data_IF_710512631228
#
_entry.id   IF_710512631228
#
_cell.length_a   1.000
_cell.length_b   1.000
_cell.length_c   1.000
_cell.angle_alpha   90.00
_cell.angle_beta   90.00
_cell.angle_gamma   90.00
#
_symmetry.space_group_name_H-M   'P 1'
#
loop_
_entity.id
_entity.type
_entity.pdbx_description
1 polymer ?
#
# COMPACT_ATOMS: atom_id res chain seq x y z
N UNK A 1 1.06 13.69 -24.01
CA UNK A 1 2.11 12.84 -23.28
C UNK A 1 3.62 12.99 -24.53
N UNK A 2 3.58 13.82 -25.39
CA UNK A 2 4.79 13.12 -26.34
C UNK A 2 6.19 14.08 -25.76
N UNK A 3 6.18 14.35 -24.55
CA UNK A 3 7.56 15.06 -23.78
C UNK A 3 7.77 14.94 -22.47
N UNK A 4 7.44 13.85 -22.65
CA UNK A 4 7.78 13.00 -20.88
C UNK A 4 8.31 11.31 -21.04
N UNK A 5 8.72 11.44 -21.82
CA UNK A 5 9.63 9.75 -21.71
C UNK A 5 9.85 9.87 -20.84
N UNK A 6 10.09 8.48 -20.34
CA UNK A 6 10.45 7.81 -18.93
C UNK A 6 12.05 7.61 -18.70
N UNK A 7 12.62 8.71 -19.97
CA UNK A 7 14.53 8.42 -19.97
C UNK A 7 15.03 9.80 -18.89
N UNK A 8 14.34 9.88 -17.82
CA UNK A 8 15.04 11.47 -16.68
C UNK A 8 15.69 10.47 -15.57
N UNK A 9 15.04 9.54 -15.24
CA UNK A 9 15.69 8.77 -14.43
C UNK A 9 16.55 7.60 -14.21
N UNK A 10 17.70 8.28 -14.35
CA UNK A 10 19.02 6.72 -14.18
C UNK A 10 19.05 5.93 -13.56
N UNK A 11 18.70 4.84 -13.93
CA UNK A 11 19.15 3.55 -12.88
C UNK A 11 20.65 3.79 -12.45
N UNK A 12 20.49 4.58 -11.23
CA UNK A 12 21.94 4.61 -10.36
C UNK A 12 21.70 4.35 -9.09
N UNK A 13 22.92 4.34 -8.46
CA UNK A 13 23.13 4.13 -6.81
C UNK A 13 22.34 5.12 -6.20
N UNK A 14 22.86 6.69 -6.68
CA UNK A 14 22.10 7.91 -6.16
C UNK A 14 20.79 8.12 -6.23
N UNK A 15 20.00 7.29 -7.49
CA UNK A 15 18.45 7.69 -7.36
C UNK A 15 18.07 6.04 -6.82
N UNK A 16 18.55 5.32 -6.30
CA UNK A 16 17.92 3.84 -5.63
C UNK A 16 17.76 4.16 -4.21
N UNK A 17 18.05 5.23 -3.64
CA UNK A 17 17.78 5.26 -1.84
C UNK A 17 15.84 5.22 -1.67
N UNK A 18 15.20 5.34 -0.24
CA UNK A 18 14.28 5.25 -0.28
C UNK A 18 13.15 4.26 -0.58
N UNK A 19 14.02 3.10 -0.66
CA UNK A 19 13.27 1.86 -0.99
C UNK A 19 12.29 1.71 -2.42
N UNK A 20 11.27 1.32 -2.20
CA UNK A 20 10.00 1.08 -3.22
C UNK A 20 9.43 2.52 -3.13
N UNK A 21 9.29 3.18 -1.76
CA UNK A 21 8.08 4.79 -2.30
C UNK A 21 9.06 5.70 -2.90
N UNK A 22 9.94 6.11 -3.31
CA UNK A 22 10.97 6.80 -3.99
C UNK A 22 11.66 6.48 -5.11
N UNK A 23 12.69 5.44 -4.54
CA UNK A 23 13.83 5.12 -5.25
C UNK A 23 13.32 3.98 -6.21
N UNK A 24 14.41 3.57 -7.34
CA UNK A 24 14.26 2.79 -8.36
C UNK A 24 13.73 1.17 -8.54
N UNK A 25 14.02 0.68 -7.29
CA UNK A 25 13.19 -0.35 -6.77
C UNK A 25 11.42 -0.19 -7.06
N UNK A 26 10.85 0.65 -6.75
CA UNK A 26 9.36 1.63 -7.36
C UNK A 26 9.58 1.62 -8.70
N UNK A 27 10.67 2.00 -9.45
CA UNK A 27 10.23 1.98 -10.78
C UNK A 27 10.35 0.71 -11.02
N UNK A 28 11.37 -0.44 -10.92
CA UNK A 28 11.44 -1.62 -11.07
C UNK A 28 9.95 -2.19 -11.04
N UNK A 29 9.24 -2.39 -9.51
CA UNK A 29 7.48 -2.56 -9.63
C UNK A 29 6.87 -2.31 -10.47
N UNK A 30 6.62 -1.14 -11.18
CA UNK A 30 6.02 -0.46 -12.57
C UNK A 30 6.27 -1.45 -13.64
N UNK A 31 7.69 -1.69 -13.63
CA UNK A 31 8.15 -2.28 -14.47
C UNK A 31 7.64 -3.84 -14.64
N UNK A 32 7.14 -4.10 -13.76
CA UNK A 32 7.23 -5.97 -13.18
C UNK A 32 5.47 -5.89 -13.41
N UNK A 33 4.85 -4.62 -12.72
CA UNK A 33 3.35 -4.43 -12.93
C UNK A 33 2.94 -4.77 -13.97
N UNK A 34 3.54 -4.01 -15.10
CA UNK A 34 3.20 -3.78 -16.75
C UNK A 34 3.14 -5.12 -17.42
N UNK A 35 4.45 -5.91 -17.09
CA UNK A 35 4.58 -7.16 -17.09
C UNK A 35 3.64 -8.29 -17.48
N UNK A 36 2.45 -7.69 -16.19
CA UNK A 36 1.54 -9.07 -15.92
C UNK A 36 0.24 -8.62 -16.14
N UNK A 37 0.25 -7.44 -17.06
CA UNK A 37 -1.39 -6.74 -17.43
C UNK A 37 -1.36 -7.55 -18.75
N UNK A 38 -2.49 -8.53 -18.82
CA UNK A 38 -2.76 -8.70 -20.42
C UNK A 38 -2.73 -8.67 -21.14
N UNK A 39 -3.18 -6.81 -21.72
CA UNK A 39 -3.44 -5.67 -22.43
C UNK A 39 -2.11 -5.73 -23.42
N UNK A 40 -0.87 -5.66 -22.17
CA UNK A 40 0.31 -5.44 -22.63
C UNK A 40 1.30 -6.56 -22.44
N UNK A 41 0.91 -7.23 -22.82
CA UNK A 41 1.92 -9.07 -22.80
C UNK A 41 3.19 -8.92 -23.91
N UNK A 42 2.37 -8.34 -25.05
CA UNK A 42 3.68 -8.41 -26.18
C UNK A 42 4.82 -7.43 -25.71
N UNK A 43 4.75 -6.92 -24.82
CA UNK A 43 6.08 -6.38 -24.54
C UNK A 43 6.49 -6.99 -23.30
N UNK A 44 5.76 -8.20 -22.45
CA UNK A 44 6.18 -8.68 -20.93
C UNK A 44 7.74 -8.59 -21.25
N UNK A 45 8.69 -9.20 -22.16
CA UNK A 45 9.91 -9.55 -21.79
C UNK A 45 10.95 -8.28 -21.69
N UNK A 46 10.25 -7.64 -22.58
CA UNK A 46 11.03 -5.85 -22.71
C UNK A 46 10.78 -5.03 -21.11
N UNK A 47 9.33 -5.46 -20.70
CA UNK A 47 9.29 -4.83 -19.32
C UNK A 47 10.00 -5.62 -18.09
N UNK A 48 10.10 -6.45 -18.12
CA UNK A 48 10.85 -7.23 -16.96
C UNK A 48 12.19 -7.15 -17.16
N UNK A 49 12.99 -6.75 -18.20
CA UNK A 49 14.36 -6.17 -18.39
C UNK A 49 14.64 -5.22 -18.14
N UNK A 50 13.62 -4.21 -18.38
CA UNK A 50 13.47 -2.64 -17.13
C UNK A 50 13.45 -3.03 -16.02
N UNK A 51 12.95 -3.86 -15.42
CA UNK A 51 12.64 -4.37 -13.92
C UNK A 51 14.15 -4.46 -13.60
N UNK A 52 14.89 -4.88 -14.01
CA UNK A 52 16.08 -5.70 -13.65
C UNK A 52 17.01 -4.57 -13.83
N UNK A 53 16.85 -3.89 -14.96
CA UNK A 53 17.34 -2.48 -15.03
C UNK A 53 17.66 -1.18 -13.69
N UNK A 54 16.38 -1.06 -13.57
CA UNK A 54 16.00 -0.16 -12.48
C UNK A 54 16.26 -0.81 -11.10
N UNK A 55 16.42 -2.56 -10.80
CA UNK A 55 16.37 -3.02 -9.69
C UNK A 55 17.68 -2.87 -9.02
N UNK A 56 18.96 -3.22 -10.05
CA UNK A 56 19.99 -3.63 -9.95
C UNK A 56 20.96 -2.57 -9.05
N UNK A 57 20.71 -1.23 -8.80
CA UNK A 57 21.15 -0.06 -8.11
C UNK A 57 20.44 -0.27 -6.80
N UNK A 58 19.29 -0.59 -6.91
CA UNK A 58 18.71 -0.83 -5.31
C UNK A 58 18.97 -2.11 -4.57
N UNK A 59 19.45 -3.16 -5.14
CA UNK A 59 19.83 -4.70 -4.85
C UNK A 59 21.40 -3.77 -4.06
N UNK A 60 22.28 -3.48 -4.92
CA UNK A 60 23.67 -2.94 -4.66
C UNK A 60 23.62 -1.91 -3.08
N UNK A 61 22.69 -1.10 -3.38
CA UNK A 61 22.55 -0.42 -2.10
C UNK A 61 22.04 -0.63 -0.78
N UNK A 62 21.30 -1.63 -1.18
CA UNK A 62 20.98 -2.93 -0.26
C UNK A 62 21.87 -3.89 0.43
N UNK A 63 22.92 -4.37 -0.38
CA UNK A 63 24.01 -5.15 0.11
C UNK A 63 25.01 -4.41 1.26
N UNK A 64 24.96 -3.07 0.29
CA UNK A 64 26.28 -2.30 1.11
C UNK A 64 26.18 -1.91 2.72
N UNK A 65 24.50 -1.56 2.71
CA UNK A 65 24.25 -0.71 3.92
C UNK A 65 23.09 -1.80 5.15
N UNK A 66 24.00 -2.73 5.36
CA UNK A 66 23.44 -3.40 5.83
C UNK A 66 23.13 -3.40 7.75
N UNK A 67 23.93 -2.40 8.13
CA UNK A 67 24.15 -2.50 9.35
C UNK A 67 23.23 -1.10 10.14
N UNK A 68 22.23 -0.46 9.12
CA UNK A 68 21.52 0.03 9.54
C UNK A 68 20.15 0.04 9.19
N UNK A 69 19.71 -1.07 8.20
CA UNK A 69 18.84 -1.16 7.38
C UNK A 69 17.34 -1.66 7.79
N UNK A 70 16.65 -0.77 8.28
CA UNK A 70 15.12 -0.97 8.78
C UNK A 70 14.58 -2.15 8.15
N UNK A 71 13.99 -3.26 8.36
CA UNK A 71 13.65 -4.30 7.55
C UNK A 71 12.09 -3.89 7.30
N UNK A 72 11.80 -2.84 6.41
CA UNK A 72 10.88 -2.09 6.67
C UNK A 72 10.49 -2.58 4.54
N UNK A 73 9.01 -2.39 4.57
CA UNK A 73 8.43 -3.46 3.41
C UNK A 73 8.50 -1.65 2.00
N UNK A 74 8.16 -0.34 2.74
CA UNK A 74 7.94 0.98 1.52
C UNK A 74 9.14 0.92 1.75
N UNK A 75 9.83 1.94 2.68
CA UNK A 75 10.79 2.32 2.57
C UNK A 75 12.02 1.52 3.17
N UNK A 76 12.43 0.08 2.83
CA UNK A 76 13.96 -0.44 3.22
C UNK A 76 13.83 -1.21 2.31
N UNK A 77 15.17 -2.15 2.89
CA UNK A 77 15.41 -3.27 2.04
C UNK A 77 14.91 -4.61 2.13
N UNK A 78 13.57 -4.62 2.74
CA UNK A 78 12.51 -5.70 2.76
C UNK A 78 11.44 -5.37 1.63
N UNK A 79 11.70 -3.68 1.22
CA UNK A 79 10.95 -3.78 0.11
C UNK A 79 11.62 -4.40 -1.55
N UNK A 80 13.11 -3.62 -1.35
CA UNK A 80 13.82 -3.87 -2.27
C UNK A 80 13.84 -5.76 -3.09
N UNK A 81 14.20 -6.55 -1.62
CA UNK A 81 13.85 -8.00 -1.92
C UNK A 81 12.92 -8.42 -2.27
N UNK A 82 11.87 -7.94 -1.59
CA UNK A 82 10.29 -8.41 -2.50
C UNK A 82 10.33 -8.34 -3.65
N UNK A 83 10.59 -7.07 -4.18
CA UNK A 83 10.56 -6.93 -5.80
C UNK A 83 11.57 -7.56 -6.67
N UNK A 84 12.39 -7.52 -5.69
CA UNK A 84 13.73 -8.78 -6.04
C UNK A 84 13.43 -10.37 -6.63
N UNK A 85 12.61 -10.73 -5.30
CA UNK A 85 12.17 -11.88 -5.64
C UNK A 85 10.89 -12.05 -6.47
N UNK A 86 10.00 -11.35 -6.71
CA UNK A 86 9.14 -11.58 -7.75
C UNK A 86 9.65 -11.35 -9.21
N UNK A 87 10.14 -10.30 -9.10
CA UNK A 87 11.00 -10.28 -10.84
C UNK A 87 12.06 -11.30 -11.06
N UNK A 88 12.68 -11.83 -10.38
CA UNK A 88 13.24 -12.87 -10.35
C UNK A 88 12.70 -14.32 -10.88
N UNK A 89 11.37 -14.17 -10.08
CA UNK A 89 10.70 -15.65 -9.96
C UNK A 89 9.59 -15.43 -11.92
N UNK A 90 9.34 -14.19 -12.16
CA UNK A 90 8.69 -13.80 -13.29
C UNK A 90 9.85 -14.40 -14.48
N UNK A 91 10.77 -13.91 -14.17
CA UNK A 91 11.86 -14.48 -15.31
C UNK A 91 12.58 -16.11 -15.19
N UNK A 92 11.72 -16.70 -14.80
CA UNK A 92 12.42 -18.20 -14.20
C UNK A 92 13.87 -18.27 -13.29
N UNK A 93 13.94 -17.61 -13.14
CA UNK A 93 15.78 -17.38 -12.12
C UNK A 93 15.03 -17.61 -10.53
N UNK A 94 14.56 -19.34 -10.29
CA UNK A 94 14.16 -19.76 -9.23
C UNK A 94 15.52 -19.28 -7.73
N UNK A 95 16.93 -19.46 -8.87
CA UNK A 95 17.96 -19.69 -7.63
C UNK A 95 17.82 -18.02 -6.89
N UNK A 96 17.99 -16.72 -7.66
CA UNK A 96 17.78 -15.47 -6.91
C UNK A 96 16.53 -15.20 -6.80
N UNK A 97 15.00 -15.69 -6.94
CA UNK A 97 14.29 -15.45 -6.25
C UNK A 97 14.36 -16.43 -4.70
N UNK A 98 14.93 -17.47 -4.72
CA UNK A 98 14.79 -17.77 -3.76
C UNK A 98 15.66 -17.39 -2.33
N UNK A 99 16.84 -16.74 -2.95
CA UNK A 99 17.84 -15.80 -2.41
C UNK A 99 17.00 -14.77 -1.36
N UNK A 100 16.42 -14.07 -2.45
CA UNK A 100 16.07 -12.27 -2.17
C UNK A 100 14.44 -12.96 -1.08
N UNK A 101 13.79 -14.14 -1.39
CA UNK A 101 13.07 -14.31 -0.61
C UNK A 101 13.47 -14.64 0.94
N UNK A 102 14.79 -15.59 0.69
CA UNK A 102 15.59 -16.29 2.18
C UNK A 102 15.55 -14.49 2.97
N UNK A 103 16.51 -13.88 2.23
CA UNK A 103 16.99 -12.56 3.04
C UNK A 103 15.75 -11.64 3.24
N UNK A 104 14.53 -11.43 2.93
CA UNK A 104 13.07 -11.04 3.20
C UNK A 104 12.68 -11.55 4.68
N UNK A 105 13.05 -12.97 4.44
CA UNK A 105 12.45 -13.85 5.74
C UNK A 105 13.70 -13.62 7.01
N UNK A 106 14.87 -13.60 6.52
CA UNK A 106 15.97 -13.35 7.45
C UNK A 106 15.67 -12.10 8.55
N UNK A 107 15.01 -11.11 7.95
CA UNK A 107 14.68 -10.00 8.59
C UNK A 107 13.72 -10.19 9.54
N UNK A 108 13.28 -11.28 9.71
CA UNK A 108 11.79 -11.42 10.62
C UNK A 108 12.70 -10.87 11.65
N UNK A 109 13.89 -11.34 12.41
CA UNK A 109 14.17 -11.37 13.58
C UNK A 109 14.60 -10.13 14.19
N UNK A 110 14.95 -9.15 13.58
CA UNK A 110 14.37 -7.74 13.56
C UNK A 110 13.28 -7.37 14.27
N UNK A 111 12.19 -7.21 13.21
CA UNK A 111 10.82 -7.01 13.07
C UNK A 111 9.70 -7.57 14.69
N UNK A 112 10.33 -8.98 15.02
CA UNK A 112 10.23 -9.68 16.02
C UNK A 112 10.45 -8.91 17.49
N UNK A 113 11.09 -8.24 17.34
CA UNK A 113 12.09 -7.74 18.62
C UNK A 113 10.94 -6.38 19.14
N UNK A 114 10.33 -6.51 20.18
CA UNK A 114 9.38 -5.91 20.33
C UNK A 114 9.26 -4.45 20.55
N UNK A 115 10.52 -3.54 20.66
CA UNK A 115 10.58 -2.02 20.20
C UNK A 115 12.16 -2.58 19.45
N UNK A 116 11.67 -2.89 18.06
CA UNK A 116 12.46 -2.50 16.97
C UNK A 116 13.14 -0.92 16.90
N UNK A 117 12.33 0.01 16.36
CA UNK A 117 12.02 1.13 16.26
C UNK A 117 12.28 2.30 17.29
N UNK A 118 12.50 3.22 17.64
CA UNK A 118 12.00 4.74 18.43
C UNK A 118 11.08 5.04 18.60
N UNK A 119 10.44 4.96 17.52
CA UNK A 119 8.86 6.18 17.53
C UNK A 119 7.85 5.20 16.98
N UNK A 120 7.74 4.55 17.38
CA UNK A 120 6.29 3.63 16.88
C UNK A 120 6.48 2.34 15.81
N UNK A 121 6.38 1.14 15.63
CA UNK A 121 7.24 -0.05 15.07
C UNK A 121 6.38 -1.02 14.50
N UNK A 122 5.21 -0.46 14.33
CA UNK A 122 3.62 -1.18 14.05
C UNK A 122 3.22 -0.92 12.70
N UNK A 123 3.52 0.84 12.20
CA UNK A 123 2.73 0.82 10.76
C UNK A 123 3.30 0.42 9.75
N UNK A 124 3.00 0.95 8.56
CA UNK A 124 3.39 0.00 7.04
C UNK A 124 4.14 0.73 6.36
N UNK A 125 5.00 1.86 6.84
CA UNK A 125 6.00 2.38 5.88
C UNK A 125 7.26 1.64 6.13
N UNK A 126 7.64 1.78 7.86
CA UNK A 126 8.70 1.61 8.70
C UNK A 126 8.77 0.12 9.57
N UNK A 127 7.15 -0.21 9.94
CA UNK A 127 7.09 -1.27 10.99
C UNK A 127 6.13 -2.73 10.40
N UNK A 128 6.05 -3.16 11.36
CA UNK A 128 5.36 -4.78 11.13
C UNK A 128 4.38 -4.74 10.10
N UNK A 129 3.39 -3.87 10.22
CA UNK A 129 2.31 -4.00 9.02
C UNK A 129 2.54 -4.11 7.68
N UNK A 130 3.93 -3.22 7.46
CA UNK A 130 4.71 -3.26 6.32
C UNK A 130 5.41 -4.87 5.73
N UNK A 131 5.76 -4.95 6.83
CA UNK A 131 7.08 -6.67 6.86
C UNK A 131 6.10 -7.47 6.39
N UNK A 132 4.24 -7.89 7.08
CA UNK A 132 3.47 -8.37 6.94
C UNK A 132 2.77 -8.66 5.61
N UNK A 133 2.65 -7.11 5.48
CA UNK A 133 2.38 -7.01 3.75
C UNK A 133 3.07 -7.54 2.89
N UNK A 134 4.39 -6.89 2.76
CA UNK A 134 5.26 -7.99 2.04
C UNK A 134 5.65 -9.05 1.95
N UNK A 135 5.29 -9.94 3.27
CA UNK A 135 5.48 -11.50 2.95
C UNK A 135 4.21 -12.15 2.60
N UNK A 136 2.95 -11.50 2.48
CA UNK A 136 1.73 -12.14 1.93
C UNK A 136 1.71 -11.16 0.61
N UNK A 137 2.51 -10.93 -0.22
CA UNK A 137 2.61 -10.17 -1.78
C UNK A 137 3.52 -10.48 -1.70
N UNK A 138 4.72 -11.75 -1.55
CA UNK A 138 5.34 -12.10 -2.27
C UNK A 138 5.17 -13.77 -2.50
N UNK A 139 4.58 -13.92 -1.07
CA UNK A 139 3.68 -15.37 -1.20
C UNK A 139 2.89 -15.18 -2.78
N UNK A 140 1.76 -14.78 -2.64
CA UNK A 140 1.36 -14.49 -4.02
C UNK A 140 1.88 -14.40 -5.64
N UNK A 141 2.90 -13.48 -5.16
CA UNK A 141 3.36 -13.57 -6.56
C UNK A 141 4.65 -14.24 -6.89
N UNK A 142 4.93 -15.35 -6.14
CA UNK A 142 5.67 -16.25 -6.58
C UNK A 142 5.27 -17.59 -6.34
N UNK A 143 3.88 -17.51 -5.72
CA UNK A 143 3.23 -18.44 -5.53
C UNK A 143 4.03 -19.65 -4.41
N UNK A 144 4.92 -19.26 -3.11
CA UNK A 144 5.20 -19.78 -2.54
C UNK A 144 4.36 -19.79 -1.14
N UNK A 145 4.95 -21.15 -0.36
CA UNK A 145 3.95 -21.19 0.91
C UNK A 145 4.35 -19.88 2.03
N UNK A 146 3.54 -19.14 2.45
CA UNK A 146 3.92 -18.22 3.52
C UNK A 146 4.32 -19.13 4.69
N UNK A 147 5.31 -18.32 5.74
CA UNK A 147 6.05 -18.94 6.91
C UNK A 147 4.77 -18.49 7.77
N UNK A 148 3.66 -19.31 7.93
CA UNK A 148 2.73 -19.11 8.72
C UNK A 148 3.09 -18.72 10.23
N UNK A 149 3.72 -19.45 10.56
CA UNK A 149 4.03 -19.59 11.68
C UNK A 149 4.65 -18.10 12.36
N UNK A 150 6.15 -17.80 11.82
CA UNK A 150 6.36 -16.23 11.76
C UNK A 150 5.63 -14.90 11.62
N UNK A 151 4.44 -15.17 10.48
CA UNK A 151 3.60 -14.07 10.19
C UNK A 151 2.87 -13.83 11.44
N UNK A 152 2.04 -15.01 12.01
CA UNK A 152 1.00 -15.39 13.21
C UNK A 152 2.03 -14.88 14.18
N UNK A 153 3.13 -15.10 14.77
CA UNK A 153 4.11 -14.43 15.24
C UNK A 153 4.06 -12.80 15.67
N UNK A 154 4.33 -12.29 14.66
CA UNK A 154 4.74 -10.79 13.93
C UNK A 154 3.22 -9.98 14.32
N UNK A 155 2.09 -10.72 13.90
CA UNK A 155 0.54 -10.43 14.29
C UNK A 155 -0.10 -10.42 16.01
N UNK A 156 0.62 -11.52 16.58
CA UNK A 156 0.72 -11.22 17.63
C UNK A 156 1.24 -10.08 18.74
N UNK A 157 2.11 -10.21 18.10
CA UNK A 157 3.35 -8.55 18.68
C UNK A 157 2.64 -8.01 18.32
N UNK A 158 2.11 -7.18 17.13
CA UNK A 158 0.96 -6.32 16.89
C UNK A 158 0.09 -5.51 17.50
N UNK A 159 -0.71 -6.76 17.93
CA UNK A 159 -1.77 -7.01 18.93
C UNK A 159 -1.84 -6.61 19.95
N UNK A 160 -0.43 -7.35 20.95
CA UNK A 160 0.25 -6.98 21.97
C UNK A 160 0.57 -5.58 22.33
N UNK A 161 1.19 -5.10 21.38
CA UNK A 161 1.65 -3.68 21.48
C UNK A 161 0.61 -2.45 21.06
N UNK A 162 -0.66 -2.73 20.22
CA UNK A 162 -1.70 -2.04 20.24
C UNK A 162 -2.90 -2.12 21.23
N UNK A 163 -2.60 -3.23 22.39
CA UNK A 163 -3.63 -3.25 23.29
C UNK A 163 -3.01 -2.76 24.89
N UNK A 164 -1.41 -2.99 24.62
CA UNK A 164 -0.72 -2.32 25.81
C UNK A 164 -0.49 -0.94 25.65
N UNK A 165 -0.34 -0.21 24.45
CA UNK A 165 -0.43 0.98 23.83
C UNK A 165 -1.97 1.84 24.27
N UNK A 166 -3.12 0.92 24.12
CA UNK A 166 -4.55 1.71 24.48
C UNK A 166 -4.59 1.79 25.46
N UNK A 167 -4.29 0.52 26.53
CA UNK A 167 -4.42 1.10 28.02
C UNK A 167 -3.76 1.97 28.67
N UNK A 168 -2.64 2.04 28.38
CA UNK A 168 -1.60 3.56 29.16
C UNK A 168 -2.28 4.16 28.65
N UNK A 169 -2.73 4.56 27.18
CA UNK A 169 -2.79 6.35 26.88
C UNK A 169 -4.39 6.35 27.08
N UNK A 170 -5.34 4.99 27.54
CA UNK A 170 -7.01 5.48 28.25
C UNK A 170 -7.62 5.72 26.55
N UNK A 171 -6.66 4.90 26.11
CA UNK A 171 -7.92 5.27 24.02
C UNK A 171 -9.02 4.37 24.31
N UNK A 172 -9.82 5.16 23.61
CA UNK A 172 -11.21 4.44 23.30
C UNK A 172 -11.33 3.68 22.21
N UNK A 173 -9.85 3.04 21.48
CA UNK A 173 -9.96 2.14 20.54
C UNK A 173 -9.34 0.71 21.10
N UNK A 174 -9.72 -0.24 21.30
CA UNK A 174 -8.99 -1.24 21.63
C UNK A 174 -7.33 -1.46 21.17
N UNK A 175 -7.40 -1.01 20.14
CA UNK A 175 -6.22 -1.68 19.72
C UNK A 175 -5.53 0.45 19.39
N UNK A 176 -4.69 0.92 19.51
CA UNK A 176 -4.39 2.00 19.25
C UNK A 176 -2.56 1.94 19.24
N UNK A 177 -1.61 2.66 18.01
CA UNK A 177 -0.50 2.98 17.64
C UNK A 177 -0.51 4.02 17.94
N UNK A 178 1.01 4.73 17.79
CA UNK A 178 1.45 5.95 17.59
C UNK A 178 3.10 5.63 16.65
N UNK A 179 3.05 6.52 15.95
CA UNK A 179 4.43 7.07 15.10
C UNK A 179 5.14 8.37 15.51
N UNK A 180 5.72 8.10 15.62
CA UNK A 180 6.74 9.67 16.32
C UNK A 180 5.73 10.55 17.04
N UNK A 181 5.22 10.12 18.02
CA UNK A 181 4.37 10.20 19.37
C UNK A 181 2.92 10.75 18.64
N UNK A 182 2.29 10.70 17.83
CA UNK A 182 1.25 11.03 16.54
C UNK A 182 0.27 9.74 16.84
N UNK A 183 -0.77 9.49 16.92
CA UNK A 183 -2.05 8.48 16.96
C UNK A 183 -2.62 8.76 15.29
N UNK A 184 -2.12 8.06 14.57
CA UNK A 184 -2.00 8.25 13.11
C UNK A 184 -3.57 7.60 12.70
N UNK A 185 -4.10 7.94 12.00
CA UNK A 185 -5.68 6.72 11.70
C UNK A 185 -5.87 6.42 9.97
N UNK A 186 -5.06 7.20 9.19
CA UNK A 186 -4.63 6.89 7.63
C UNK A 186 -3.69 5.70 7.34
N UNK A 187 -3.73 5.35 6.06
CA UNK A 187 -3.49 4.37 5.54
C UNK A 187 -1.83 3.96 5.37
N UNK A 188 -0.86 5.61 5.64
CA UNK A 188 0.33 5.63 5.72
C UNK A 188 1.05 5.48 6.70
N UNK A 189 0.63 6.01 7.99
CA UNK A 189 1.54 5.82 9.22
C UNK A 189 0.15 5.03 10.12
N UNK A 190 -0.49 4.91 10.00
CA UNK A 190 -1.90 5.17 11.05
C UNK A 190 -2.43 3.70 11.65
N UNK A 191 -3.40 3.14 12.23
CA UNK A 191 -4.68 2.28 12.28
C UNK A 191 -5.06 1.23 11.01
N UNK A 192 -5.44 2.54 9.89
CA UNK A 192 -5.98 1.63 8.81
C UNK A 192 -5.30 0.50 8.33
N UNK A 193 -3.82 1.07 7.66
CA UNK A 193 -3.24 -0.05 7.42
C UNK A 193 -2.87 -1.39 8.26
N UNK A 194 -2.67 -1.25 9.72
CA UNK A 194 -2.31 -1.55 10.97
C UNK A 194 -3.53 -3.65 10.42
N UNK A 195 -4.73 -2.74 10.68
CA UNK A 195 -5.91 -3.88 10.77
C UNK A 195 -6.08 -4.10 9.61
N UNK A 196 -6.03 -3.58 7.73
CA UNK A 196 -6.05 -4.53 7.22
C UNK A 196 -4.97 -5.15 6.88
N UNK A 197 -3.79 -4.71 7.04
CA UNK A 197 -3.10 -6.11 6.89
C UNK A 197 -3.36 -7.33 7.63
N UNK A 198 -3.55 -7.19 9.46
CA UNK A 198 -4.22 -8.10 10.42
C UNK A 198 -5.49 -9.02 9.90
N UNK A 199 -6.59 -8.00 9.10
CA UNK A 199 -7.65 -8.70 8.18
C UNK A 199 -7.26 -9.73 7.15
N UNK A 200 -6.13 -9.45 6.74
CA UNK A 200 -5.82 -10.07 5.42
C UNK A 200 -5.23 -11.02 5.36
N UNK A 201 -4.49 -11.37 6.80
CA UNK A 201 -3.42 -12.90 7.28
C UNK A 201 -4.54 -13.69 7.04
N UNK A 202 -4.36 -14.86 6.55
CA UNK A 202 -4.91 -16.33 6.25
C UNK A 202 -4.93 -17.39 7.54
N UNK A 203 -6.14 -17.01 7.83
CA UNK A 203 -6.85 -18.42 9.07
C UNK A 203 -6.72 -17.45 10.36
N UNK A 204 -5.32 -16.48 10.29
CA UNK A 204 -5.08 -15.48 11.95
C UNK A 204 -6.64 -15.48 12.67
N UNK A 205 -7.31 -14.37 11.72
CA UNK A 205 -8.61 -14.24 12.46
C UNK A 205 -9.54 -15.36 12.82
N UNK A 206 -9.46 -16.73 12.28
CA UNK A 206 -9.84 -18.05 13.14
C UNK A 206 -9.41 -18.48 14.08
N UNK A 207 -8.22 -18.48 13.84
CA UNK A 207 -7.25 -18.61 15.17
C UNK A 207 -6.68 -17.67 16.34
N UNK A 208 -7.09 -16.61 16.23
CA UNK A 208 -7.33 -15.91 17.01
C UNK A 208 -8.65 -15.42 17.43
N UNK A 209 -9.52 -15.31 18.20
CA UNK A 209 -10.87 -15.45 18.41
C UNK A 209 -11.02 -13.76 19.23
N UNK A 210 -10.07 -13.93 19.82
CA UNK A 210 -10.16 -12.50 21.26
C UNK A 210 -9.53 -11.78 20.48
N UNK A 211 -8.56 -11.83 19.38
CA UNK A 211 -7.56 -10.69 18.61
C UNK A 211 -8.48 -10.10 17.81
N UNK A 212 -9.18 -11.19 17.20
CA UNK A 212 -10.39 -10.81 16.02
C UNK A 212 -11.29 -10.23 16.24
N UNK A 213 -11.90 -10.19 17.63
CA UNK A 213 -12.44 -9.66 18.29
C UNK A 213 -12.61 -7.50 18.56
N UNK A 214 -11.08 -7.62 19.08
CA UNK A 214 -10.34 -6.45 19.16
C UNK A 214 -10.23 -5.71 18.02
N UNK A 215 -9.35 -6.40 16.56
CA UNK A 215 -9.57 -5.74 15.63
C UNK A 215 -10.69 -5.22 15.29
N UNK A 216 -11.78 -6.34 15.13
CA UNK A 216 -13.04 -5.48 14.33
C UNK A 216 -13.52 -4.09 15.24
N UNK A 217 -13.69 -4.32 16.78
CA UNK A 217 -13.86 -3.44 17.23
C UNK A 217 -13.14 -2.09 17.38
N UNK A 218 -11.67 -2.24 16.96
CA UNK A 218 -10.87 -0.92 16.48
C UNK A 218 -11.52 -0.78 14.74
N UNK A 219 -11.55 -1.78 14.28
CA UNK A 219 -11.99 -0.89 12.55
C UNK A 219 -13.49 -0.40 12.49
N UNK A 220 -14.64 -0.64 13.96
CA UNK A 220 -15.78 -0.13 14.14
C UNK A 220 -15.64 1.38 15.11
N UNK A 221 -14.62 1.46 15.87
CA UNK A 221 -13.98 2.51 16.19
C UNK A 221 -13.38 3.76 15.00
N UNK A 222 -12.51 3.36 13.68
CA UNK A 222 -12.42 3.90 13.09
C UNK A 222 -13.57 4.16 12.24
N UNK A 223 -14.51 3.52 11.56
CA UNK A 223 -15.96 3.79 10.65
C UNK A 223 -16.74 4.66 11.62
N UNK A 224 -16.76 4.80 12.72
CA UNK A 224 -17.47 5.55 13.97
C UNK A 224 -16.69 7.32 13.71
N UNK A 225 -15.94 7.46 13.45
CA UNK A 225 -14.88 8.75 12.81
C UNK A 225 -15.50 9.21 11.53
N UNK A 226 -15.95 8.31 11.17
CA UNK A 226 -16.40 9.07 9.38
C UNK A 226 -17.09 9.88 9.67
N UNK A 227 -16.72 11.07 9.36
CA UNK A 227 -17.57 12.01 8.92
C UNK A 227 -18.68 12.40 8.28
N UNK A 228 -19.83 13.45 7.94
CA UNK A 228 -20.75 12.78 7.26
C UNK A 228 -20.95 13.46 5.92
N UNK A 229 -19.56 13.69 5.15
CA UNK A 229 -19.33 13.85 3.78
C UNK A 229 -18.80 12.55 3.14
N UNK A 230 -18.47 11.41 4.29
CA UNK A 230 -17.52 10.22 4.03
C UNK A 230 -15.87 10.24 4.24
N UNK A 231 -15.67 11.77 4.75
CA UNK A 231 -14.23 11.32 5.04
C UNK A 231 -13.61 11.23 6.48
N UNK A 232 -12.24 11.04 6.67
CA UNK A 232 -12.24 11.02 8.46
C UNK A 232 -10.70 11.42 8.86
N UNK A 233 -10.80 12.05 9.80
CA UNK A 233 -9.27 12.67 10.36
C UNK A 233 -7.55 11.50 10.34
N UNK A 234 -6.78 12.74 10.12
CA UNK A 234 -5.64 12.26 9.47
C UNK A 234 -5.00 11.72 11.43
N UNK A 235 -5.47 11.81 12.01
CA UNK A 235 -4.83 11.80 13.28
C UNK A 235 -5.72 11.59 14.48
N UNK A 236 -5.73 11.24 15.65
CA UNK A 236 -6.72 11.30 16.97
C UNK A 236 -6.93 12.24 17.27
N UNK A 237 -5.99 13.67 17.29
CA UNK A 237 -6.13 14.83 17.70
C UNK A 237 -6.86 15.81 17.25
N UNK A 238 -7.06 15.19 15.50
CA UNK A 238 -7.89 16.10 14.87
C UNK A 238 -9.43 15.90 14.43
N UNK A 239 -9.88 14.43 15.51
CA UNK A 239 -11.06 13.72 15.83
C UNK A 239 -12.19 15.48 16.17
N UNK A 240 -13.56 15.28 15.43
CA UNK A 240 -13.68 16.31 15.91
C UNK A 240 -14.03 18.18 14.84
N UNK A 241 -12.51 17.90 14.26
CA UNK A 241 -12.46 18.91 13.57
C UNK A 241 -12.61 18.68 12.48
N UNK A 242 -12.98 19.49 11.15
CA UNK A 242 -13.47 19.43 9.62
C UNK A 242 -11.99 18.33 9.01
N UNK A 243 -12.13 17.58 8.36
CA UNK A 243 -11.56 16.55 7.77
C UNK A 243 -11.52 17.44 6.28
N UNK A 244 -10.26 17.54 5.83
CA UNK A 244 -9.35 18.13 4.72
C UNK A 244 -8.41 17.50 3.77
N UNK A 245 -7.92 16.13 4.06
CA UNK A 245 -6.97 15.24 3.44
C UNK A 245 -7.98 14.37 2.57
N UNK A 246 -7.73 14.17 1.39
CA UNK A 246 -8.69 13.30 0.71
C UNK A 246 -7.69 12.41 0.07
N UNK A 247 -7.00 11.80 0.65
CA UNK A 247 -5.37 10.85 0.16
C UNK A 247 -5.57 9.53 0.50
N UNK A 248 -4.49 8.98 -0.45
CA UNK A 248 -4.25 7.39 0.21
C UNK A 248 -3.56 7.68 1.77
N UNK A 249 -2.42 8.58 1.65
CA UNK A 249 -2.29 8.79 2.72
C UNK A 249 -2.65 8.52 4.30
N UNK A 250 -3.32 9.56 4.09
CA UNK A 250 -4.60 10.03 5.20
C UNK A 250 -5.82 10.36 4.39
N UNK A 251 -6.88 10.27 5.25
CA UNK A 251 -8.33 10.29 4.56
C UNK A 251 -9.14 9.24 3.89
N UNK A 252 -10.16 9.56 3.33
CA UNK A 252 -11.05 8.26 1.94
C UNK A 252 -10.47 8.10 1.61
N UNK A 253 -9.21 8.40 0.76
CA UNK A 253 -8.37 7.78 -0.44
C UNK A 253 -8.11 6.46 0.16
N UNK A 254 -7.70 6.45 1.46
CA UNK A 254 -7.21 5.30 1.92
C UNK A 254 -7.63 4.11 2.46
N UNK A 255 -8.51 4.86 3.57
CA UNK A 255 -9.32 4.02 4.41
C UNK A 255 -10.22 2.89 3.46
N UNK A 256 -10.70 3.70 2.52
CA UNK A 256 -11.87 2.80 1.66
C UNK A 256 -11.39 1.43 1.66
N UNK A 257 -9.55 1.03 1.42
CA UNK A 257 -9.15 -0.12 1.52
C UNK A 257 -9.52 -1.01 2.24
N UNK A 258 -9.55 -0.40 3.47
CA UNK A 258 -9.66 -1.58 4.99
C UNK A 258 -11.52 -1.45 5.32
N UNK A 259 -12.59 -0.66 4.69
CA UNK A 259 -13.74 -1.07 4.81
C UNK A 259 -14.21 -1.71 4.18
N UNK A 260 -13.54 -1.67 2.81
CA UNK A 260 -13.87 -2.77 1.94
C UNK A 260 -13.57 -4.51 1.66
N UNK A 261 -12.20 -4.47 2.56
CA UNK A 261 -11.89 -5.73 3.29
C UNK A 261 -12.79 -5.86 4.49
N UNK A 262 -12.59 -5.33 5.13
CA UNK A 262 -13.98 -5.38 6.17
C UNK A 262 -15.18 -5.99 5.87
N UNK A 263 -15.73 -5.33 4.83
CA UNK A 263 -17.02 -5.94 3.90
C UNK A 263 -16.83 -6.98 3.72
N UNK A 264 -15.68 -7.27 2.92
CA UNK A 264 -14.98 -8.85 2.42
C UNK A 264 -15.47 -9.91 3.20
N UNK A 265 -14.79 -9.51 4.37
CA UNK A 265 -14.29 -10.63 5.62
C UNK A 265 -15.70 -10.96 6.44
N UNK A 266 -16.45 -9.50 7.12
CA UNK A 266 -17.61 -9.53 8.05
C UNK A 266 -18.66 -10.07 7.46
N UNK A 267 -18.33 -9.66 6.11
CA UNK A 267 -20.23 -8.84 5.44
C UNK A 267 -21.46 -8.38 5.89
N UNK A 268 -21.04 -6.98 6.34
CA UNK A 268 -21.40 -5.97 7.12
C UNK A 268 -21.96 -4.56 6.19
N UNK A 269 -23.34 -4.58 5.89
CA UNK A 269 -23.44 -3.65 5.15
C UNK A 269 -23.07 -2.59 5.38
N UNK A 270 -22.94 -2.14 6.53
CA UNK A 270 -22.32 -0.97 6.71
C UNK A 270 -20.77 -0.38 6.44
N UNK A 271 -19.46 -1.82 6.58
CA UNK A 271 -18.70 -1.18 5.75
C UNK A 271 -18.88 -0.62 4.05
N UNK A 272 -19.43 -1.23 3.45
CA UNK A 272 -19.98 -1.09 2.15
C UNK A 272 -20.55 0.21 1.54
N UNK A 273 -21.17 0.57 2.83
CA UNK A 273 -22.12 1.97 3.06
C UNK A 273 -20.89 3.07 2.59
N UNK A 274 -20.12 2.58 3.77
CA UNK A 274 -19.01 3.59 4.08
C UNK A 274 -18.04 3.30 2.97
N UNK A 275 -17.95 2.66 2.09
CA UNK A 275 -17.07 2.89 1.01
C UNK A 275 -17.57 3.36 -0.24
N UNK A 276 -19.20 3.58 -0.19
CA UNK A 276 -19.95 4.43 -1.34
C UNK A 276 -19.85 5.51 -0.82
N UNK A 277 -19.90 6.18 -0.20
CA UNK A 277 -19.67 7.16 1.16
C UNK A 277 -18.53 8.02 0.60
N UNK A 278 -17.52 7.52 0.91
CA UNK A 278 -15.78 7.78 0.27
C UNK A 278 -16.21 7.85 -1.05
N UNK A 279 -16.14 6.98 -1.45
CA UNK A 279 -17.07 7.21 -3.60
C UNK A 279 -17.08 8.70 -3.64
N UNK A 280 -18.63 8.57 -3.27
CA UNK A 280 -19.24 10.00 -3.60
C UNK A 280 -18.15 11.56 -3.25
N UNK A 281 -17.45 11.28 -2.13
CA UNK A 281 -16.57 12.11 -1.55
C UNK A 281 -15.30 12.33 -2.72
N UNK A 282 -14.60 11.35 -2.90
CA UNK A 282 -13.48 11.26 -3.88
C UNK A 282 -14.40 12.03 -5.35
N UNK A 283 -15.19 11.29 -5.73
CA UNK A 283 -15.95 11.78 -7.26
C UNK A 283 -15.92 13.19 -6.72
N UNK A 284 -16.48 14.19 -5.74
CA UNK A 284 -16.87 15.48 -5.90
C UNK A 284 -15.66 16.23 -5.42
N UNK A 285 -14.39 15.86 -4.96
CA UNK A 285 -13.77 16.41 -4.24
C UNK A 285 -11.70 15.89 -4.21
N UNK A 286 -11.51 14.74 -5.03
CA UNK A 286 -10.40 14.13 -5.19
C UNK A 286 -9.67 14.27 -6.35
N UNK A 287 -10.39 15.24 -6.96
CA UNK A 287 -9.26 15.45 -8.40
C UNK A 287 -8.17 16.50 -7.65
N UNK A 288 -7.47 16.49 -6.78
CA UNK A 288 -6.07 17.40 -6.19
C UNK A 288 -4.95 17.87 -7.38
N UNK A 289 -4.66 19.09 -6.90
CA UNK A 289 -3.51 19.96 -7.98
C UNK A 289 -2.13 19.42 -7.35
N UNK A 290 -1.87 18.44 -6.45
CA UNK A 290 -1.00 18.29 -5.59
C UNK A 290 0.38 17.44 -6.89
N UNK A 291 -0.59 16.57 -7.58
CA UNK A 291 0.46 15.72 -8.85
C UNK A 291 -0.39 14.84 -9.03
N UNK A 292 0.25 13.89 -9.84
CA UNK A 292 -0.33 12.62 -10.71
C UNK A 292 0.02 11.66 -9.95
N UNK A 293 0.58 11.11 -8.45
CA UNK A 293 1.04 10.18 -8.50
C UNK A 293 -0.30 9.24 -7.58
N UNK A 294 -0.38 8.37 -6.89
CA UNK A 294 -0.68 7.24 -5.63
C UNK A 294 -1.25 7.77 -4.31
N UNK A 295 -0.28 8.06 -3.69
CA UNK A 295 0.09 8.30 -2.55
C UNK A 295 -1.19 9.57 -1.70
N UNK A 296 -0.58 10.91 -2.74
CA UNK A 296 -2.10 11.43 -2.23
C UNK A 296 -2.13 12.52 -3.54
N UNK A 297 -2.67 11.91 -4.66
CA UNK A 297 -2.74 12.52 -6.03
C UNK A 297 -3.39 12.00 -6.57
N UNK A 298 -4.52 12.66 -7.98
CA UNK A 298 -5.06 11.76 -8.92
C UNK A 298 -5.24 10.32 -8.96
N UNK A 299 -3.90 9.47 -9.54
CA UNK A 299 -4.29 8.04 -9.93
C UNK A 299 -4.74 7.27 -8.56
N UNK A 300 -3.92 7.78 -7.40
CA UNK A 300 -4.50 7.02 -6.31
C UNK A 300 -5.89 7.60 -5.56
N UNK A 301 -6.43 8.44 -5.55
CA UNK A 301 -7.83 8.66 -6.00
C UNK A 301 -8.44 7.88 -7.52
N UNK A 302 -7.95 7.81 -8.27
CA UNK A 302 -8.96 6.98 -9.49
C UNK A 302 -8.89 5.65 -8.86
N UNK A 303 -8.07 4.77 -8.24
CA UNK A 303 -8.04 3.97 -7.59
C UNK A 303 -9.21 3.01 -6.71
N UNK A 304 -9.98 4.39 -5.74
CA UNK A 304 -10.81 4.07 -4.98
C UNK A 304 -11.97 3.81 -6.17
N UNK A 305 -12.39 4.20 -7.38
CA UNK A 305 -13.08 3.86 -8.28
C UNK A 305 -13.05 2.31 -8.52
N UNK A 306 -11.50 1.89 -9.41
CA UNK A 306 -11.45 0.81 -9.75
C UNK A 306 -12.18 -0.35 -8.25
N UNK A 307 -11.36 -0.30 -7.15
CA UNK A 307 -12.07 -1.03 -6.22
C UNK A 307 -13.56 -0.88 -6.43
N UNK A 308 -14.41 0.12 -5.99
CA UNK A 308 -15.85 0.14 -6.29
C UNK A 308 -16.44 -0.48 -7.34
N UNK A 309 -15.21 -0.52 -8.40
CA UNK A 309 -15.97 -1.05 -9.90
C UNK A 309 -16.12 -2.97 -9.48
N UNK A 310 -14.61 -3.23 -8.48
CA UNK A 310 -14.65 -4.54 -8.36
C UNK A 310 -15.40 -5.33 -7.20
N UNK A 311 -15.64 -4.20 -6.41
CA UNK A 311 -16.86 -4.16 -5.30
C UNK A 311 -18.39 -4.67 -5.89
N UNK A 312 -18.46 -3.86 -6.61
CA UNK A 312 -20.13 -3.74 -7.08
C UNK A 312 -20.67 -3.80 -8.25
N UNK A 313 -19.50 -4.36 -9.17
CA UNK A 313 -19.71 -4.30 -10.37
C UNK A 313 -20.40 -3.25 -11.95
N UNK A 314 -20.57 -2.15 -10.73
CA UNK A 314 -21.63 -0.84 -11.27
C UNK A 314 -20.58 -0.32 -12.10
N UNK A 315 -20.80 -0.12 -13.37
CA UNK A 315 -20.21 0.66 -14.50
C UNK A 315 -20.01 2.11 -14.51
N UNK A 316 -20.50 2.76 -13.41
CA UNK A 316 -20.28 4.07 -12.82
C UNK A 316 -19.12 4.51 -12.01
N UNK A 317 -18.54 3.46 -11.80
CA UNK A 317 -17.50 3.71 -10.61
C UNK A 317 -16.53 3.64 -11.82
N UNK A 318 -16.10 2.34 -13.23
CA UNK A 318 -15.36 2.18 -14.30
C UNK A 318 -15.26 3.65 -14.71
N UNK A 319 -16.33 4.35 -15.18
CA UNK A 319 -16.36 5.48 -15.60
C UNK A 319 -15.64 6.07 -14.85
N UNK A 320 -16.23 6.46 -13.88
CA UNK A 320 -15.28 7.56 -12.63
C UNK A 320 -13.77 7.29 -12.61
N UNK A 321 -13.61 6.08 -12.68
CA UNK A 321 -12.00 6.06 -12.59
C UNK A 321 -11.13 6.87 -14.29
N UNK A 322 -11.96 6.51 -15.23
CA UNK A 322 -11.70 6.83 -16.27
C UNK A 322 -11.70 8.26 -17.12
N UNK A 323 -13.00 9.04 -16.03
CA UNK A 323 -12.50 10.74 -15.64
C UNK A 323 -11.56 11.13 -15.01
N UNK A 324 -10.68 10.63 -13.92
CA UNK A 324 -9.82 10.46 -13.21
C UNK A 324 -8.58 10.68 -14.53
N UNK A 325 -8.28 9.86 -15.23
CA UNK A 325 -7.15 9.49 -15.85
C UNK A 325 -7.46 10.84 -16.77
N UNK A 326 -8.94 11.08 -17.50
CA UNK A 326 -9.29 12.06 -18.79
C UNK A 326 -8.36 13.65 -17.75
N UNK A 327 -8.98 13.90 -16.40
CA UNK A 327 -8.97 14.84 -15.96
C UNK A 327 -6.96 15.18 -15.92
N UNK A 328 -6.06 14.08 -15.80
CA UNK A 328 -4.53 14.04 -15.96
C UNK A 328 -3.89 15.07 -17.53
N UNK A 329 -4.64 14.29 -17.86
CA UNK A 329 -4.77 15.12 -19.69
C UNK A 329 -5.07 16.78 -20.11
N UNK A 330 -6.23 16.72 -19.20
CA UNK A 330 -6.93 18.18 -19.43
C UNK A 330 -5.70 19.40 -18.92
N UNK A 331 -5.69 20.53 -20.16
CA UNK A 331 -4.54 21.45 -19.74
C UNK A 331 -5.15 21.63 -18.33
N UNK A 332 -6.12 22.05 -18.16
CA UNK A 332 -6.16 22.78 -16.16
C UNK A 332 -5.03 21.76 -15.26
N UNK A 333 -5.26 20.32 -15.70
CA UNK A 333 -4.48 19.72 -14.92
C UNK A 333 -2.54 20.13 -14.64
N UNK A 334 -2.44 20.02 -15.94
CA UNK A 334 -1.09 20.31 -17.18
C UNK A 334 -0.23 21.28 -16.84
N UNK A 335 -1.03 22.23 -16.05
CA UNK A 335 -0.66 23.95 -16.32
C UNK A 335 -1.02 24.39 -14.58
N UNK A 336 -1.71 23.63 -13.88
CA UNK A 336 -2.07 23.91 -12.64
C UNK A 336 -1.71 23.10 -11.41
N UNK A 337 -1.24 21.63 -12.13
CA UNK A 337 -0.78 21.32 -10.72
C UNK A 337 0.99 20.90 -10.81
N UNK A 338 0.96 20.93 -9.27
CA UNK A 338 2.20 21.01 -8.68
C UNK A 338 3.81 19.66 -9.64
N UNK A 339 5.12 19.55 -9.52
CA UNK A 339 5.47 18.56 -9.82
C UNK A 339 5.89 18.15 -8.60
N UNK A 340 5.76 16.73 -8.53
CA UNK A 340 6.23 16.35 -7.05
C UNK A 340 7.95 16.05 -6.77
N UNK A 341 7.94 16.16 -5.70
CA UNK A 341 9.54 16.15 -5.14
C UNK A 341 10.07 15.05 -5.82
N UNK A 342 9.24 13.60 -5.98
CA UNK A 342 10.05 12.54 -7.05
C UNK A 342 9.49 12.18 -8.02
N UNK A 343 9.24 12.97 -8.98
CA UNK A 343 8.05 13.26 -10.15
C UNK A 343 8.38 11.88 -10.58
N UNK A 344 8.84 10.72 -10.71
CA UNK A 344 9.13 9.41 -11.73
C UNK A 344 8.86 8.56 -10.49
N UNK A 345 8.88 8.34 -9.14
CA UNK A 345 9.14 7.49 -8.30
C UNK A 345 7.20 6.64 -7.89
N UNK A 346 7.22 5.59 -7.80
CA UNK A 346 6.39 4.98 -7.70
C UNK A 346 5.05 5.50 -6.92
N UNK A 347 5.36 6.36 -5.56
CA UNK A 347 4.05 6.29 -4.79
C UNK A 347 3.74 8.28 -4.85
N UNK A 348 4.83 8.77 -5.50
CA UNK A 348 4.80 10.72 -6.13
C UNK A 348 4.78 10.87 -7.07
N UNK A 349 5.50 10.03 -8.09
CA UNK A 349 5.54 10.20 -9.81
C UNK A 349 4.43 9.01 -10.44
N UNK A 350 5.34 9.40 -11.61
CA UNK A 350 4.51 8.69 -12.82
C UNK A 350 4.54 7.77 -13.04
N UNK A 351 5.68 6.95 -11.96
CA UNK A 351 5.01 5.23 -12.15
C UNK A 351 4.66 4.41 -11.41
N UNK A 352 3.99 5.30 -10.33
CA UNK A 352 2.50 4.88 -9.51
C UNK A 352 1.41 4.95 -10.70
N UNK A 353 1.04 6.59 -11.38
CA UNK A 353 0.80 6.73 -12.12
C UNK A 353 0.52 5.64 -13.35
N UNK A 354 1.53 5.26 -14.30
CA UNK A 354 1.53 4.19 -14.99
C UNK A 354 1.05 2.63 -14.51
N UNK A 355 1.01 2.35 -13.54
CA UNK A 355 0.14 1.28 -12.61
C UNK A 355 -0.69 1.79 -13.21
N UNK A 356 -2.03 2.48 -12.66
CA UNK A 356 -3.09 3.01 -12.62
C UNK A 356 -3.83 2.76 -14.11
N UNK A 357 -3.23 3.63 -14.63
CA UNK A 357 -3.08 3.38 -15.85
C UNK A 357 -3.44 2.04 -16.80
N UNK A 358 -2.19 1.30 -16.63
CA UNK A 358 -2.36 -0.36 -17.20
C UNK A 358 -3.62 -0.72 -16.66
N UNK A 359 -3.65 -0.84 -15.11
CA UNK A 359 -4.81 -1.37 -14.24
C UNK A 359 -6.35 -0.85 -15.04
N UNK A 360 -6.34 0.15 -15.52
CA UNK A 360 -7.51 0.84 -16.54
C UNK A 360 -7.75 0.11 -17.90
N UNK A 361 -6.90 -0.57 -18.13
CA UNK A 361 -7.08 -1.57 -19.25
C UNK A 361 -7.34 -2.92 -18.86
N UNK A 362 -7.41 -3.28 -17.90
CA UNK A 362 -7.49 -4.59 -17.15
C UNK A 362 -8.70 -4.49 -15.50
N UNK A 363 -9.59 -3.32 -15.76
CA UNK A 363 -10.09 -3.13 -14.36
C UNK A 363 -10.76 -4.19 -13.56
N UNK A 364 -10.89 -5.37 -14.08
CA UNK A 364 -11.64 -6.44 -13.17
C UNK A 364 -10.61 -7.09 -12.31
N UNK A 365 -9.17 -7.09 -12.11
CA UNK A 365 -8.09 -7.22 -11.64
C UNK A 365 -7.20 -6.11 -11.14
N UNK A 366 -8.10 -4.87 -11.47
CA UNK A 366 -7.36 -4.04 -10.59
C UNK A 366 -6.84 -3.53 -9.47
N UNK A 367 -5.45 -3.60 -8.88
CA UNK A 367 -5.32 -3.46 -7.33
C UNK A 367 -4.20 -2.19 -6.81
N UNK A 368 -4.46 -1.12 -6.11
CA UNK A 368 -3.71 -0.42 -5.47
C UNK A 368 -2.16 -1.03 -5.37
N UNK A 369 -0.89 -0.37 -5.69
CA UNK A 369 0.33 -1.12 -5.68
C UNK A 369 0.17 -2.35 -4.60
N UNK A 370 0.64 -3.49 -3.93
CA UNK A 370 0.71 -4.35 -3.14
C UNK A 370 -0.72 -4.30 -2.25
N UNK A 371 -1.67 -3.58 -2.70
CA UNK A 371 -2.93 -3.87 -1.91
C UNK A 371 -3.86 -4.73 -2.28
N UNK A 372 -3.94 -5.37 -2.77
CA UNK A 372 -4.99 -6.05 -3.20
C UNK A 372 -5.80 -7.04 -1.77
N UNK A 373 -7.07 -5.95 -1.65
CA UNK A 373 -7.75 -6.83 -0.76
C UNK A 373 -8.54 -7.96 -0.67
N UNK A 374 -8.79 -8.25 -2.22
CA UNK A 374 -9.48 -9.14 -2.46
C UNK A 374 -8.84 -10.49 -2.96
N UNK A 375 -7.57 -10.81 -2.54
CA UNK A 375 -6.67 -11.81 -2.70
C UNK A 375 -6.98 -12.70 -1.44
N UNK A 376 -7.11 -14.30 -1.67
CA UNK A 376 -7.45 -15.43 -0.32
C UNK A 376 -5.93 -16.01 -0.79
N UNK A 377 -4.83 -15.34 0.48
CA UNK A 377 -3.69 -16.17 0.35
C UNK A 377 -4.35 -17.90 0.82
N UNK A 378 -3.83 -19.05 -0.14
CA UNK A 378 -4.28 -20.18 0.47
C UNK A 378 -3.02 -20.89 1.33
#
# INVERSE_FOLDING_TARGET
MSRMTCNSVKPTEENAGDGIYLGTAGIAYMFYHLSKVPTLSSKQSQYLRQAVTYLNPAITVASCNKTDSIPSFILGNAGIYAVAATVFNSLGDLNQSNQYIQLYYDSANTVKKQRFLNYGSDELFVGRAGYVLGALWIAAETNTPLRKNDIYEICDIIVKSGRDYSRTHDSRCPLMYSYYEVEYLGAAHGLCSILQVLLTVPGYMDSHPNEAKDIKNSIDFLLGEQDAEGNFPAAVDEIGYRSELIHWCHGAGGMIFLMAKAYLVFKEQKYLDSCILMGNLVWAKGLLKKGPGICHDIAGNGYVFLLLYRLTQEQKYLHRAIEFYKFMLSSEFQSGSRTPDYPYSLFEGLAGTTCFLADLTHPSEAKFPFYDIFCVYK
#
